data_IF_132229138713
#
_entry.id   IF_132229138713
#
_cell.length_a   1.000
_cell.length_b   1.000
_cell.length_c   1.000
_cell.angle_alpha   90.00
_cell.angle_beta   90.00
_cell.angle_gamma   90.00
#
_symmetry.space_group_name_H-M   'P 1'
#
loop_
_entity.id
_entity.type
_entity.pdbx_description
1 polymer ?
#
# COMPACT_ATOMS: atom_id res chain seq x y z
N UNK A 1 -1.52 -5.80 -6.91
CA UNK A 1 -2.25 -4.62 -7.15
C UNK A 1 -2.04 -3.53 -7.32
N UNK A 2 -2.74 -2.25 -7.99
CA UNK A 2 -1.71 -0.83 -7.82
C UNK A 2 -3.03 -0.26 -6.60
N UNK A 3 -2.72 0.77 -6.04
CA UNK A 3 -3.73 1.00 -4.96
C UNK A 3 -4.94 1.74 -5.73
N UNK A 4 -4.70 2.74 -6.92
CA UNK A 4 -5.71 2.84 -7.87
C UNK A 4 -6.80 1.49 -8.16
N UNK A 5 -6.26 0.64 -8.17
CA UNK A 5 -6.94 -0.87 -9.14
C UNK A 5 -7.33 -1.03 -7.99
N UNK A 6 -7.31 -1.23 -6.46
CA UNK A 6 -8.10 -1.12 -5.23
C UNK A 6 -9.48 -0.53 -4.98
N UNK A 7 -8.71 0.88 -5.10
CA UNK A 7 -10.25 1.73 -4.89
C UNK A 7 -10.92 1.81 -5.98
N UNK A 8 -10.68 1.30 -6.75
CA UNK A 8 -11.51 1.32 -7.96
C UNK A 8 -12.60 0.10 -7.93
N UNK A 9 -11.81 -1.26 -6.98
CA UNK A 9 -13.14 -2.21 -6.90
C UNK A 9 -14.41 -1.98 -6.29
N UNK A 10 -15.14 -3.04 -6.71
CA UNK A 10 -16.61 -2.91 -5.89
C UNK A 10 -16.72 -3.20 -4.63
N UNK A 11 -17.21 -2.31 -3.97
CA UNK A 11 -16.64 -2.67 -1.97
C UNK A 11 -15.38 -2.56 -1.43
N UNK A 12 -14.59 -1.80 -2.11
CA UNK A 12 -13.52 -1.54 -1.49
C UNK A 12 -13.52 -0.21 -0.60
N UNK A 13 -12.98 0.41 0.08
CA UNK A 13 -12.70 1.33 1.22
C UNK A 13 -13.03 2.68 0.07
N UNK A 14 -13.54 3.89 0.32
CA UNK A 14 -13.36 4.81 -0.21
C UNK A 14 -11.85 5.41 -0.03
N UNK A 15 -11.49 6.50 -0.52
CA UNK A 15 -10.65 7.53 -0.38
C UNK A 15 -10.48 7.90 0.95
N UNK A 16 -11.56 8.42 1.54
CA UNK A 16 -12.20 9.07 2.94
C UNK A 16 -11.91 7.89 3.96
N UNK A 17 -12.63 6.87 3.77
CA UNK A 17 -12.53 5.60 4.73
C UNK A 17 -11.15 5.41 4.76
N UNK A 18 -10.47 5.23 3.77
CA UNK A 18 -8.73 4.35 3.56
C UNK A 18 -7.97 5.83 4.64
N UNK A 19 -8.32 7.21 4.26
CA UNK A 19 -7.09 7.88 4.66
C UNK A 19 -7.61 7.77 6.36
N UNK A 20 -8.68 7.73 7.03
CA UNK A 20 -8.92 8.09 8.25
C UNK A 20 -8.49 6.75 8.61
N UNK A 21 -8.34 5.52 8.38
CA UNK A 21 -8.16 4.15 8.31
C UNK A 21 -6.26 4.10 8.63
N UNK A 22 -6.02 4.58 8.05
CA UNK A 22 -4.50 4.54 7.91
C UNK A 22 -3.85 5.90 8.51
N UNK A 23 -4.79 6.59 9.12
CA UNK A 23 -4.36 7.95 10.05
C UNK A 23 -3.45 9.19 9.35
N UNK A 24 -3.78 9.04 8.10
CA UNK A 24 -3.92 10.38 7.17
C UNK A 24 -4.72 11.49 7.55
N UNK A 25 -4.62 12.77 7.52
CA UNK A 25 -5.18 14.05 7.76
C UNK A 25 -5.78 14.40 6.39
N UNK A 26 -5.35 13.62 5.19
CA UNK A 26 -5.79 14.30 4.03
C UNK A 26 -5.88 13.33 2.95
N UNK A 27 -7.01 13.81 2.80
CA UNK A 27 -7.25 12.66 1.36
C UNK A 27 -6.44 12.81 0.14
N UNK A 28 -6.34 13.98 -0.24
CA UNK A 28 -5.33 14.49 -1.37
C UNK A 28 -3.98 13.59 -1.06
N UNK A 29 -3.25 12.98 -0.23
CA UNK A 29 -2.07 12.47 0.38
C UNK A 29 -2.56 11.20 0.00
N UNK A 30 -3.49 11.15 0.15
CA UNK A 30 -3.52 9.39 -0.78
C UNK A 30 -4.10 9.23 -1.60
N UNK A 31 -4.92 10.25 -2.24
CA UNK A 31 -5.33 10.50 -3.94
C UNK A 31 -3.57 10.65 -4.69
N UNK A 32 -2.35 11.38 -4.43
CA UNK A 32 -1.35 11.45 -4.62
C UNK A 32 -0.62 10.11 -4.77
N UNK A 33 -0.35 9.12 -4.29
CA UNK A 33 0.04 7.83 -4.12
C UNK A 33 -0.68 7.00 -4.60
N UNK A 34 -1.99 7.01 -5.40
CA UNK A 34 -2.84 6.23 -6.27
C UNK A 34 -1.96 6.39 -7.25
N UNK A 35 -1.51 7.63 -8.12
CA UNK A 35 -1.36 7.50 -9.26
C UNK A 35 0.17 8.15 -9.12
N UNK A 36 1.08 7.18 -8.38
CA UNK A 36 2.77 8.29 -7.88
C UNK A 36 2.69 9.49 -8.23
N UNK A 37 2.07 9.95 -8.11
CA UNK A 37 2.15 11.55 -8.60
C UNK A 37 3.86 12.73 -8.37
N UNK A 38 4.29 12.97 -9.07
CA UNK A 38 5.99 13.39 -8.65
C UNK A 38 6.73 12.30 -7.61
N UNK A 39 6.37 10.94 -8.00
CA UNK A 39 7.03 9.79 -7.61
C UNK A 39 7.27 9.61 -6.44
N UNK A 40 5.97 10.19 -5.64
CA UNK A 40 5.18 10.16 -4.54
C UNK A 40 4.56 9.10 -3.61
N UNK A 41 5.21 8.14 -2.97
CA UNK A 41 5.29 6.78 -2.55
C UNK A 41 4.52 6.91 -0.98
N UNK A 42 3.65 6.16 -0.23
CA UNK A 42 3.71 6.35 1.21
C UNK A 42 4.83 5.99 1.82
N UNK A 43 5.07 6.71 2.91
CA UNK A 43 6.09 5.80 3.81
C UNK A 43 6.07 4.50 4.62
N UNK A 44 7.49 4.17 4.37
CA UNK A 44 6.96 2.28 5.55
C UNK A 44 5.80 2.17 6.62
N UNK A 45 5.31 2.81 7.36
CA UNK A 45 4.48 2.95 8.50
C UNK A 45 3.15 2.72 7.21
N UNK A 46 2.71 3.79 6.47
CA UNK A 46 1.32 4.20 5.71
C UNK A 46 1.63 2.59 4.85
N UNK A 47 2.68 1.76 4.12
CA UNK A 47 2.81 1.08 3.11
C UNK A 47 1.97 -0.39 4.35
N UNK A 48 2.30 -0.49 5.41
CA UNK A 48 2.23 -1.41 6.54
C UNK A 48 0.25 -1.29 6.85
N UNK A 49 -0.24 0.20 6.71
CA UNK A 49 -1.10 0.38 7.51
C UNK A 49 -1.95 0.04 5.96
N UNK A 50 -1.89 0.28 5.04
CA UNK A 50 -2.58 0.52 3.43
C UNK A 50 -3.03 -1.09 3.48
N UNK A 51 -1.75 -2.55 3.63
CA UNK A 51 -1.38 -3.49 3.19
C UNK A 51 -3.09 -3.96 4.37
N UNK A 52 -2.75 -3.72 5.48
CA UNK A 52 -3.72 -4.02 6.65
C UNK A 52 -5.19 -3.94 6.34
N UNK A 53 -5.71 -2.35 5.96
CA UNK A 53 -6.68 -2.33 5.60
C UNK A 53 -7.50 -2.62 4.08
N UNK A 54 -6.18 -2.58 3.13
CA UNK A 54 -6.40 -3.39 2.11
C UNK A 54 -7.11 -4.96 2.14
N UNK A 55 -6.66 -5.79 3.41
CA UNK A 55 -6.41 -6.63 3.87
C UNK A 55 -5.52 -8.05 2.61
N UNK A 56 -4.49 -7.40 2.81
CA UNK A 56 -3.58 -7.48 1.72
C UNK A 56 -3.69 -7.98 0.25
N UNK A 57 -4.86 -6.82 0.13
CA UNK A 57 -4.80 -6.76 -1.68
C UNK A 57 -3.90 -5.91 -2.12
N UNK A 58 -3.67 -5.00 -1.36
CA UNK A 58 -2.17 -3.82 -2.06
C UNK A 58 -1.34 -4.29 -1.28
N UNK A 59 0.42 -4.69 -1.58
CA UNK A 59 0.64 -5.27 -0.40
C UNK A 59 2.13 -3.75 -0.23
N UNK A 60 2.92 -4.26 0.43
CA UNK A 60 4.20 -3.12 0.63
C UNK A 60 4.74 -3.26 -0.85
N UNK A 61 5.22 -4.49 -1.48
CA UNK A 61 5.73 -4.60 -2.42
C UNK A 61 5.24 -3.82 -3.77
N UNK A 62 3.33 -3.81 -3.65
CA UNK A 62 2.86 -3.11 -4.59
C UNK A 62 2.75 -1.29 -4.81
N UNK A 63 2.94 -1.08 -3.13
CA UNK A 63 3.03 0.19 -2.68
C UNK A 63 4.32 1.12 -3.24
N UNK A 64 5.46 -0.13 -3.29
CA UNK A 64 7.30 0.28 -2.75
C UNK A 64 7.77 -0.61 -3.83
N UNK A 65 7.24 -0.83 -4.97
CA UNK A 65 8.69 -2.17 -5.85
C UNK A 65 9.67 -1.92 -5.53
N UNK A 66 10.45 -0.85 -5.76
CA UNK A 66 12.04 -0.34 -5.63
C UNK A 66 12.69 -0.54 -4.73
N UNK A 67 12.08 -0.49 -3.47
CA UNK A 67 13.09 -0.50 -2.26
C UNK A 67 12.00 -1.18 -1.18
N UNK A 68 10.81 -2.22 -1.16
CA UNK A 68 10.35 -2.48 -0.07
C UNK A 68 11.25 -4.05 0.21
N UNK A 69 12.27 -4.52 -0.51
CA UNK A 69 13.26 -5.59 -0.15
C UNK A 69 14.04 -4.91 1.02
N UNK A 70 14.48 -4.17 0.86
CA UNK A 70 15.71 -3.28 1.58
C UNK A 70 15.02 -3.11 2.88
N UNK A 71 13.89 -3.02 3.12
CA UNK A 71 12.95 -2.13 4.26
C UNK A 71 12.53 -3.70 5.03
N UNK A 72 11.78 -4.39 4.06
CA UNK A 72 11.08 -5.62 5.04
C UNK A 72 12.07 -6.74 4.12
N UNK A 73 13.02 -6.54 4.68
CA UNK A 73 13.94 -7.88 4.34
C UNK A 73 13.53 -9.42 4.40
N UNK A 74 12.75 -9.43 5.84
CA UNK A 74 12.22 -10.40 6.47
C UNK A 74 11.09 -10.87 5.55
N UNK A 75 9.89 -10.16 4.65
CA UNK A 75 8.63 -10.36 3.69
C UNK A 75 10.15 -11.28 2.41
N UNK A 76 11.00 -10.66 2.05
CA UNK A 76 11.75 -11.64 1.12
C UNK A 76 11.81 -13.40 1.22
N UNK A 77 12.53 -13.15 2.71
CA UNK A 77 12.57 -14.73 3.09
C UNK A 77 11.38 -15.58 3.76
N UNK A 78 10.52 -14.84 3.97
CA UNK A 78 9.19 -15.39 3.95
C UNK A 78 8.06 -15.63 2.70
N UNK A 79 8.72 -15.37 1.44
CA UNK A 79 8.42 -15.62 0.18
C UNK A 79 8.79 -16.85 -0.12
N UNK A 80 10.53 -16.92 -0.15
CA UNK A 80 11.32 -17.98 -0.47
C UNK A 80 10.59 -19.24 0.52
N UNK A 81 10.75 -19.08 1.64
CA UNK A 81 10.01 -20.29 2.29
C UNK A 81 8.64 -21.03 1.73
N UNK A 82 7.41 -19.99 1.21
CA UNK A 82 5.99 -20.06 1.51
C UNK A 82 6.79 -21.23 -0.07
N UNK A 83 7.33 -21.06 -1.25
CA UNK A 83 7.90 -21.03 -2.24
C UNK A 83 8.58 -22.37 -2.29
N UNK A 84 9.44 -22.82 -1.66
CA UNK A 84 10.39 -24.27 -1.19
C UNK A 84 9.52 -25.04 -0.85
#
# INVERSE_FOLDING_TARGET
>A
MKLHEYLDLSGALSVKELSVQIGVPSDAQVRQWQHGYANRKPGPKHCVAIERATRGLVTRADLRPDDWRDIWPELVAQQEVAHA
#
